data_IF_888725617909
#
_entry.id   IF_888725617909
#
_cell.length_a   1.000
_cell.length_b   1.000
_cell.length_c   1.000
_cell.angle_alpha   90.00
_cell.angle_beta   90.00
_cell.angle_gamma   90.00
#
_symmetry.space_group_name_H-M   'P 1'
#
loop_
_entity.id
_entity.type
_entity.pdbx_description
1 polymer ?
#
# COMPACT_ATOMS: atom_id res chain seq x y z
N UNK A 1 12.47 -4.45 -1.19
CA UNK A 1 11.09 -4.61 -2.00
C UNK A 1 10.66 -3.35 -1.72
N UNK A 2 9.93 -2.49 -2.97
CA UNK A 2 9.09 -1.29 -2.53
C UNK A 2 7.58 -1.65 -3.12
N UNK A 3 6.55 -0.69 -2.05
CA UNK A 3 5.40 -0.81 -1.98
C UNK A 3 4.67 0.21 -2.94
N UNK A 4 4.01 0.02 -3.52
CA UNK A 4 3.34 1.14 -4.44
C UNK A 4 1.89 0.80 -4.20
N UNK A 5 1.27 1.70 -3.44
CA UNK A 5 -0.16 2.25 -2.80
C UNK A 5 -0.98 2.94 -4.20
N UNK A 6 -2.13 2.57 -5.13
CA UNK A 6 -2.77 3.68 -6.13
C UNK A 6 -4.02 3.46 -5.21
N UNK A 7 -5.05 4.49 -5.14
CA UNK A 7 -6.17 4.96 -3.93
C UNK A 7 -6.89 5.58 -4.97
N UNK A 8 -7.83 4.94 -5.60
CA UNK A 8 -8.41 5.17 -6.92
C UNK A 8 -10.37 5.59 -6.15
N UNK A 9 -11.03 6.00 -7.25
CA UNK A 9 -11.95 6.62 -6.89
C UNK A 9 -13.19 5.12 -6.36
N UNK A 10 -13.04 4.06 -6.83
CA UNK A 10 -13.72 2.84 -6.35
C UNK A 10 -12.86 1.38 -5.78
N UNK A 11 -11.30 1.76 -6.18
CA UNK A 11 -10.78 0.54 -5.57
C UNK A 11 -9.37 1.15 -4.88
N UNK A 12 -8.37 0.20 -4.46
CA UNK A 12 -7.46 0.64 -3.80
C UNK A 12 -6.15 -0.23 -4.60
N UNK A 13 -5.06 -0.44 -4.93
CA UNK A 13 -4.20 -1.50 -5.65
C UNK A 13 -2.68 -1.44 -4.49
N UNK A 14 -2.62 -2.37 -4.07
CA UNK A 14 -1.00 -2.45 -3.56
C UNK A 14 -0.19 -3.41 -4.61
N UNK A 15 0.90 -3.22 -4.74
CA UNK A 15 1.89 -4.02 -5.70
C UNK A 15 3.23 -3.62 -5.04
N UNK A 16 3.55 -4.79 -4.93
CA UNK A 16 4.92 -5.00 -4.19
C UNK A 16 6.00 -5.50 -5.49
N UNK A 17 7.30 -4.57 -5.45
CA UNK A 17 8.32 -4.68 -5.99
C UNK A 17 9.53 -4.75 -5.85
N UNK A 18 9.94 -5.83 -6.61
CA UNK A 18 11.70 -6.53 -6.47
C UNK A 18 12.39 -5.81 -7.46
N UNK A 19 12.92 -4.54 -6.91
CA UNK A 19 13.64 -3.89 -8.20
C UNK A 19 12.61 -3.14 -9.05
N UNK A 20 12.73 -3.71 -10.58
CA UNK A 20 11.87 -3.04 -11.51
C UNK A 20 10.62 -4.44 -11.77
N UNK A 21 10.59 -5.27 -11.17
CA UNK A 21 9.59 -6.39 -10.65
C UNK A 21 8.79 -6.57 -10.30
N UNK A 22 7.37 -6.87 -10.47
CA UNK A 22 6.43 -6.60 -9.99
C UNK A 22 6.08 -8.17 -9.62
N UNK A 23 6.42 -8.38 -8.13
CA UNK A 23 6.06 -9.94 -7.40
C UNK A 23 4.66 -10.01 -7.17
N UNK A 24 3.77 -8.96 -6.32
CA UNK A 24 2.38 -9.12 -6.07
C UNK A 24 1.60 -8.12 -6.49
N UNK A 25 0.55 -8.04 -6.80
CA UNK A 25 -0.44 -6.96 -7.20
C UNK A 25 -2.16 -7.78 -6.11
N UNK A 26 -2.37 -6.56 -5.49
CA UNK A 26 -3.39 -7.25 -4.67
C UNK A 26 -4.87 -5.91 -5.35
N UNK A 27 -5.89 -6.35 -5.06
CA UNK A 27 -6.77 -5.37 -5.59
C UNK A 27 -7.61 -5.21 -4.62
N UNK A 28 -8.28 -4.55 -3.83
CA UNK A 28 -9.17 -4.06 -2.84
C UNK A 28 -9.79 -2.91 -2.34
N UNK A 29 -10.50 -2.61 -1.08
CA UNK A 29 -11.59 -1.47 -0.53
C UNK A 29 -10.44 -0.39 -0.65
N UNK A 30 -11.27 0.90 -1.13
CA UNK A 30 -10.14 1.99 -0.77
C UNK A 30 -10.62 2.67 -0.12
N UNK A 31 -11.08 2.11 1.14
CA UNK A 31 -11.32 2.70 2.47
C UNK A 31 -10.42 2.02 3.72
N UNK A 32 -10.33 0.67 3.26
CA UNK A 32 -9.17 -0.09 4.56
C UNK A 32 -8.21 -0.91 3.11
N UNK A 33 -6.93 -0.64 3.78
CA UNK A 33 -5.92 -1.90 3.12
C UNK A 33 -5.79 -3.07 4.32
N UNK A 34 -6.75 -3.66 4.27
CA UNK A 34 -6.73 -4.92 4.93
C UNK A 34 -5.98 -5.86 4.34
N UNK A 35 -4.70 -5.96 3.42
CA UNK A 35 -3.83 -6.49 2.92
C UNK A 35 -2.51 -6.19 3.00
N UNK A 36 -2.31 -4.59 3.90
CA UNK A 36 -1.22 -4.31 4.05
C UNK A 36 -0.31 -4.80 4.88
N UNK A 37 -0.46 -4.78 6.00
CA UNK A 37 0.10 -6.25 6.91
C UNK A 37 0.53 -7.07 6.60
N UNK A 38 -0.56 -7.91 6.41
CA UNK A 38 0.05 -9.73 5.49
C UNK A 38 1.64 -9.59 4.07
N UNK A 39 0.98 -8.62 3.56
CA UNK A 39 2.54 -8.14 2.47
C UNK A 39 3.40 -7.33 3.29
N UNK A 40 3.50 -6.48 5.12
CA UNK A 40 4.25 -6.71 5.13
C UNK A 40 5.05 -7.99 6.05
N UNK A 41 4.69 -8.74 6.26
CA UNK A 41 4.73 -9.59 6.59
C UNK A 41 5.60 -10.60 5.90
N UNK A 42 5.18 -10.93 4.50
CA UNK A 42 5.55 -12.01 3.53
C UNK A 42 6.64 -11.58 2.89
N UNK A 43 6.95 -9.76 2.39
CA UNK A 43 7.88 -8.95 2.09
C UNK A 43 8.39 -8.37 2.70
N UNK A 44 10.09 -8.18 2.48
CA UNK A 44 11.00 -7.27 3.12
C UNK A 44 10.88 -6.28 2.13
N UNK A 45 9.67 -5.27 2.70
CA UNK A 45 9.39 -4.06 2.29
C UNK A 45 10.10 -2.83 3.21
N UNK A 46 10.89 -2.12 2.16
CA UNK A 46 11.84 -0.97 3.24
C UNK A 46 11.24 0.35 2.43
N UNK A 47 10.64 0.59 1.55
CA UNK A 47 9.98 1.66 1.75
C UNK A 47 8.64 1.65 0.72
N UNK A 48 7.31 2.66 0.53
CA UNK A 48 6.26 2.48 0.16
C UNK A 48 6.01 4.62 -0.44
N UNK A 49 5.39 4.36 -1.46
CA UNK A 49 4.86 5.35 -2.40
C UNK A 49 3.28 5.02 -2.32
N UNK A 50 2.44 6.51 -2.12
CA UNK A 50 0.94 6.07 -2.15
C UNK A 50 0.55 7.65 -3.22
N UNK A 51 0.10 7.40 -3.84
CA UNK A 51 -0.88 8.30 -4.89
C UNK A 51 -2.46 7.83 -4.81
N UNK A 52 -3.05 8.93 -4.72
CA UNK A 52 -4.91 9.20 -4.24
C UNK A 52 -5.63 10.08 -4.58
N UNK A 53 -6.47 9.62 -5.27
CA UNK A 53 -7.52 10.38 -6.00
C UNK A 53 -8.64 10.84 -5.46
N UNK A 54 -8.66 10.59 -3.95
CA UNK A 54 -9.22 10.71 -2.78
C UNK A 54 -9.01 11.12 -1.14
N UNK A 55 -9.32 12.09 -1.12
CA UNK A 55 -9.34 12.00 0.51
C UNK A 55 -9.31 10.31 1.42
N UNK A 56 -7.97 10.44 1.95
CA UNK A 56 -7.54 9.05 2.76
C UNK A 56 -8.54 9.01 3.98
N UNK A 57 -9.13 7.57 4.38
CA UNK A 57 -10.05 7.40 5.32
C UNK A 57 -9.44 7.06 6.61
N UNK A 58 -9.73 7.72 7.45
CA UNK A 58 -9.31 7.39 9.11
C UNK A 58 -8.35 6.05 9.27
N UNK A 59 -9.38 4.90 8.99
CA UNK A 59 -8.88 3.81 8.97
C UNK A 59 -7.16 3.41 7.88
N UNK A 60 -7.33 3.93 6.75
CA UNK A 60 -5.91 3.68 6.13
C UNK A 60 -5.30 4.89 6.72
N UNK A 61 -5.51 5.65 7.32
CA UNK A 61 -4.31 6.93 7.19
C UNK A 61 -3.65 5.79 8.40
N UNK A 62 -4.52 5.57 9.64
CA UNK A 62 -3.76 4.70 10.64
C UNK A 62 -2.94 3.28 10.09
N UNK A 63 -3.44 2.70 9.18
CA UNK A 63 -2.94 1.69 8.49
C UNK A 63 -1.48 2.01 8.27
N UNK A 64 -1.37 3.14 7.60
CA UNK A 64 -0.25 3.73 7.06
C UNK A 64 0.82 4.08 7.63
N UNK A 65 0.44 5.02 8.94
CA UNK A 65 1.09 4.71 10.32
C UNK A 65 1.81 3.64 11.17
N UNK A 66 0.86 2.19 10.77
CA UNK A 66 1.48 1.46 11.23
C UNK A 66 2.78 0.50 10.83
N UNK A 67 2.92 0.96 9.49
CA UNK A 67 3.92 -0.21 8.70
C UNK A 67 5.70 0.69 9.28
N UNK A 68 6.64 -0.61 9.08
CA UNK A 68 7.75 -0.26 10.00
C UNK A 68 8.63 0.39 8.81
N UNK A 69 8.03 1.18 7.87
CA UNK A 69 8.95 2.22 6.36
C UNK A 69 8.14 3.46 6.32
N UNK A 70 8.69 3.86 5.32
CA UNK A 70 8.65 5.04 5.22
C UNK A 70 7.92 4.92 3.92
N UNK A 71 6.25 6.10 3.83
CA UNK A 71 5.72 6.09 2.97
C UNK A 71 6.05 7.83 2.43
N UNK A 72 5.84 7.58 0.84
CA UNK A 72 5.82 8.96 0.03
C UNK A 72 5.02 9.13 -0.55
N UNK A 73 4.20 10.14 -0.34
CA UNK A 73 2.90 10.80 -1.02
C UNK A 73 3.32 11.55 -2.09
#
# INVERSE_FOLDING_TARGET
>A
MNLVIDIGNTVAKLAVFDGDKVVEVLRGSNHSLDWLSMLCNKYPIQRGIIASVITLSNTIRRQLAGVPFEIIE
#
